data_IF_434553104498
#
_entry.id   IF_434553104498
#
_cell.length_a   1.000
_cell.length_b   1.000
_cell.length_c   1.000
_cell.angle_alpha   90.00
_cell.angle_beta   90.00
_cell.angle_gamma   90.00
#
_symmetry.space_group_name_H-M   'P 1'
#
loop_
_entity.id
_entity.type
_entity.pdbx_description
1 polymer ?
#
# COMPACT_ATOMS: atom_id res chain seq x y z
N UNK A 1 6.99 -13.67 2.90
CA UNK A 1 6.54 -12.34 2.49
C UNK A 1 7.77 -11.86 2.97
N UNK A 2 8.76 -10.77 1.53
CA UNK A 2 9.67 -10.31 1.67
C UNK A 2 9.31 -8.55 2.59
N UNK A 3 10.03 -8.23 3.21
CA UNK A 3 9.74 -7.03 3.79
C UNK A 3 10.57 -6.21 3.38
N UNK A 4 10.45 -4.56 2.78
CA UNK A 4 11.61 -3.53 2.62
C UNK A 4 11.69 -2.44 3.78
N UNK A 5 12.63 -2.14 4.08
CA UNK A 5 12.81 -1.44 5.33
C UNK A 5 13.80 -0.14 4.82
N UNK A 6 13.65 0.99 5.57
CA UNK A 6 14.52 1.75 5.72
C UNK A 6 13.86 2.51 6.98
N UNK A 7 15.59 2.66 7.69
CA UNK A 7 15.55 3.57 8.98
C UNK A 7 16.43 4.45 9.11
N UNK A 8 15.81 5.81 9.74
CA UNK A 8 16.99 6.56 10.15
C UNK A 8 16.88 7.60 11.08
N UNK A 9 17.46 7.87 12.09
CA UNK A 9 17.85 9.20 13.18
C UNK A 9 17.24 10.20 12.52
N UNK A 10 15.98 10.84 12.79
CA UNK A 10 15.64 12.10 12.44
C UNK A 10 16.50 13.63 13.38
N UNK A 11 16.94 12.53 14.49
CA UNK A 11 17.19 13.81 15.56
C UNK A 11 16.68 15.10 15.39
N UNK A 12 15.06 15.55 14.93
CA UNK A 12 14.51 16.67 15.06
C UNK A 12 13.98 16.86 16.60
N UNK A 13 13.84 17.87 17.01
CA UNK A 13 13.13 18.61 18.49
C UNK A 13 11.91 18.28 18.31
N UNK A 14 11.48 17.59 19.62
CA UNK A 14 9.43 16.60 19.49
C UNK A 14 9.01 18.30 18.84
N UNK A 15 7.73 17.50 18.03
CA UNK A 15 7.18 18.73 17.15
C UNK A 15 7.65 19.35 15.96
N UNK A 16 8.79 18.97 15.74
CA UNK A 16 9.87 19.48 14.41
C UNK A 16 9.71 18.38 13.49
N UNK A 17 9.46 17.84 13.18
CA UNK A 17 9.40 16.39 11.89
C UNK A 17 9.90 16.61 10.92
N UNK A 18 8.75 18.09 10.83
CA UNK A 18 8.25 18.39 9.29
C UNK A 18 9.32 19.46 8.67
N UNK A 19 10.14 20.13 9.70
CA UNK A 19 10.91 21.44 9.21
C UNK A 19 12.00 20.72 8.68
N UNK A 20 12.50 21.77 7.66
CA UNK A 20 14.00 21.43 7.02
C UNK A 20 15.05 21.59 8.41
N UNK A 21 16.26 20.38 8.35
CA UNK A 21 16.71 19.68 6.95
C UNK A 21 15.59 18.25 7.14
N UNK A 22 14.66 18.10 7.93
CA UNK A 22 14.17 16.93 8.63
C UNK A 22 13.46 16.16 7.42
N UNK A 23 12.17 17.04 6.98
CA UNK A 23 11.47 16.53 6.06
C UNK A 23 12.24 16.39 4.83
N UNK A 24 13.00 16.91 4.31
CA UNK A 24 13.87 16.33 2.97
C UNK A 24 14.90 14.85 3.62
N UNK A 25 15.24 15.04 4.48
CA UNK A 25 15.79 13.46 5.22
C UNK A 25 14.92 12.47 4.78
N UNK A 26 13.61 12.82 5.31
CA UNK A 26 12.56 11.75 5.36
C UNK A 26 11.96 11.71 3.88
N UNK A 27 12.23 12.26 2.66
CA UNK A 27 11.85 12.77 1.44
C UNK A 27 12.79 12.05 0.28
N UNK A 28 14.19 11.86 0.88
CA UNK A 28 15.41 10.89 0.65
C UNK A 28 15.76 9.56 0.68
N UNK A 29 14.53 9.24 2.19
CA UNK A 29 14.49 7.71 2.25
C UNK A 29 13.45 7.25 2.13
N UNK A 30 12.21 8.01 1.97
CA UNK A 30 11.34 7.40 0.98
C UNK A 30 11.71 6.94 -0.18
N UNK A 31 12.54 8.31 -1.31
CA UNK A 31 12.56 8.24 -2.84
C UNK A 31 13.75 6.86 -2.73
N UNK A 32 14.65 6.42 -1.76
CA UNK A 32 15.04 5.87 -2.05
C UNK A 32 14.31 4.21 -1.97
N UNK A 33 13.43 4.25 -0.89
CA UNK A 33 12.99 3.03 -1.08
C UNK A 33 12.05 2.28 -2.19
N UNK A 34 11.39 3.48 -2.63
CA UNK A 34 10.64 3.83 -3.87
C UNK A 34 11.20 3.24 -4.71
N UNK A 35 12.23 3.63 -5.07
CA UNK A 35 13.20 3.45 -6.34
C UNK A 35 13.53 1.99 -6.59
N UNK A 36 14.02 1.77 -5.08
CA UNK A 36 14.39 0.08 -5.24
C UNK A 36 13.47 -0.65 -5.15
N UNK A 37 12.29 -0.40 -4.79
CA UNK A 37 11.16 -1.10 -4.68
C UNK A 37 10.68 -1.54 -5.82
N UNK A 38 10.42 -0.45 -6.70
CA UNK A 38 10.04 -0.52 -8.33
C UNK A 38 11.16 -1.17 -9.08
N UNK A 39 12.27 -1.17 -8.76
CA UNK A 39 13.31 -1.90 -9.43
C UNK A 39 13.56 -3.12 -9.51
N UNK A 40 13.18 -3.82 -8.16
CA UNK A 40 13.05 -5.50 -7.72
C UNK A 40 12.04 -5.78 -8.40
N UNK A 41 10.68 -5.17 -8.82
CA UNK A 41 9.30 -5.87 -9.47
C UNK A 41 9.13 -4.76 -10.47
N UNK A 42 10.58 -4.84 -11.30
CA UNK A 42 10.62 -3.98 -12.86
C UNK A 42 9.85 -4.95 -13.46
N UNK A 43 10.10 -6.24 -13.73
CA UNK A 43 9.52 -6.78 -14.41
C UNK A 43 7.90 -7.56 -14.31
N UNK A 44 7.35 -7.18 -13.34
CA UNK A 44 5.98 -7.26 -13.10
C UNK A 44 5.17 -5.69 -12.79
N UNK A 45 5.86 -4.89 -13.69
CA UNK A 45 5.05 -3.55 -13.75
C UNK A 45 5.83 -2.59 -12.49
N UNK A 46 6.67 -3.08 -11.59
CA UNK A 46 7.26 -2.18 -10.72
C UNK A 46 5.91 -2.57 -9.22
N UNK A 47 5.33 -3.69 -9.24
CA UNK A 47 5.24 -3.71 -7.40
C UNK A 47 4.74 -5.32 -7.70
N UNK A 48 4.77 -6.08 -6.71
CA UNK A 48 4.57 -7.75 -6.76
C UNK A 48 3.28 -7.98 -7.16
N UNK A 49 2.86 -7.78 -8.75
CA UNK A 49 1.26 -8.05 -9.15
C UNK A 49 1.39 -9.57 -10.10
N UNK A 50 0.69 -9.91 -9.24
CA UNK A 50 0.70 -11.40 -10.25
C UNK A 50 -0.13 -11.62 -11.44
N UNK A 51 -0.96 -10.69 -11.55
CA UNK A 51 -1.49 -10.31 -13.17
C UNK A 51 -0.68 -9.95 -14.20
N UNK A 52 0.59 -9.93 -14.28
CA UNK A 52 1.70 -9.72 -14.53
C UNK A 52 2.75 -10.69 -14.43
N UNK A 53 2.41 -11.67 -13.99
CA UNK A 53 3.31 -12.90 -13.52
C UNK A 53 2.90 -14.39 -13.73
N UNK A 54 3.25 -14.28 -14.94
CA UNK A 54 3.06 -16.38 -15.94
C UNK A 54 3.55 -16.73 -15.16
N UNK A 55 4.71 -16.79 -14.25
CA UNK A 55 5.41 -18.27 -13.27
C UNK A 55 4.99 -17.81 -11.89
N UNK A 56 3.98 -17.04 -11.44
CA UNK A 56 3.88 -17.94 -9.53
C UNK A 56 4.70 -17.44 -9.31
N UNK A 57 6.15 -16.44 -9.15
CA UNK A 57 6.75 -15.56 -8.38
C UNK A 57 6.60 -14.66 -7.96
N UNK A 58 5.57 -13.82 -7.66
CA UNK A 58 4.71 -12.79 -7.08
C UNK A 58 3.20 -13.40 -6.75
N UNK A 59 3.07 -12.91 -5.86
CA UNK A 59 1.66 -12.87 -5.07
C UNK A 59 1.16 -12.27 -3.94
N UNK A 60 1.41 -10.92 -4.78
CA UNK A 60 1.23 -9.42 -4.14
C UNK A 60 1.45 -8.97 -2.66
N UNK A 61 0.90 -8.10 -1.67
CA UNK A 61 1.22 -7.70 -0.92
C UNK A 61 0.78 -8.16 0.27
N UNK A 62 1.51 -7.51 1.93
CA UNK A 62 0.78 -8.41 3.10
C UNK A 62 0.26 -7.48 3.54
N UNK A 63 -1.09 -7.22 3.88
CA UNK A 63 -1.96 -6.14 4.65
C UNK A 63 -1.16 -5.07 5.66
N UNK A 64 -1.16 -6.00 6.85
CA UNK A 64 -0.04 -5.74 8.10
C UNK A 64 1.01 -4.93 7.70
N UNK A 65 1.76 -5.02 6.31
CA UNK A 65 2.82 -4.12 6.35
C UNK A 65 2.13 -3.45 4.93
N UNK A 66 1.28 -1.88 5.76
CA UNK A 66 0.61 -1.14 4.71
C UNK A 66 1.66 -0.42 4.60
N UNK A 67 1.42 -0.15 2.60
CA UNK A 67 1.99 0.91 1.84
C UNK A 67 0.91 1.88 1.21
N UNK A 68 0.99 2.67 1.59
CA UNK A 68 -0.28 3.99 1.08
C UNK A 68 0.43 4.69 -0.64
N UNK A 69 1.87 4.12 -0.80
CA UNK A 69 2.39 4.53 -2.45
C UNK A 69 1.98 3.31 -3.22
N UNK A 70 1.58 2.66 -2.85
CA UNK A 70 0.66 1.51 -3.65
C UNK A 70 -0.33 2.10 -4.63
N UNK A 71 -1.29 3.14 -3.47
CA UNK A 71 -2.83 3.86 -4.13
C UNK A 71 -3.46 4.49 -2.56
N UNK A 72 -4.63 5.20 -2.65
CA UNK A 72 -5.10 5.37 -1.53
C UNK A 72 -6.25 5.87 -2.20
N UNK A 73 -7.52 6.08 -1.05
CA UNK A 73 -8.96 6.53 -1.75
C UNK A 73 -9.09 8.27 -1.57
N UNK A 74 -7.83 8.87 -1.31
CA UNK A 74 -7.78 10.39 -1.96
C UNK A 74 -7.21 10.81 -3.27
N UNK A 75 -6.22 9.63 -3.71
CA UNK A 75 -6.28 9.61 -5.04
C UNK A 75 -6.99 9.04 -6.54
N UNK A 76 -7.84 8.19 -5.31
CA UNK A 76 -8.42 7.66 -6.41
C UNK A 76 -8.59 6.13 -6.81
N UNK A 77 -6.85 5.62 -6.32
CA UNK A 77 -6.38 4.25 -6.80
C UNK A 77 -6.52 3.15 -5.85
N UNK A 78 -7.11 3.20 -4.64
CA UNK A 78 -7.07 2.89 -3.34
C UNK A 78 -7.52 0.74 -4.11
N UNK A 79 -8.22 0.93 -5.17
CA UNK A 79 -8.71 -0.41 -5.52
C UNK A 79 -7.68 -1.19 -5.64
N UNK A 80 -6.49 -0.72 -6.96
CA UNK A 80 -4.94 -1.39 -7.28
C UNK A 80 -4.38 -1.66 -6.07
N UNK A 81 -4.22 -0.90 -5.08
CA UNK A 81 -3.41 -1.24 -3.96
C UNK A 81 -4.55 -2.47 -3.08
N UNK A 82 -5.52 -2.56 -2.70
CA UNK A 82 -6.38 -3.38 -2.56
C UNK A 82 -6.39 -4.61 -3.08
N UNK A 83 -6.74 -4.43 -4.29
CA UNK A 83 -6.19 -5.90 -4.84
C UNK A 83 -5.07 -6.10 -5.03
N UNK A 84 -3.63 -5.84 -4.68
CA UNK A 84 -2.26 -6.09 -4.28
C UNK A 84 -2.01 -7.12 -3.30
N UNK A 85 -3.42 -6.39 -2.08
CA UNK A 85 -3.18 -7.11 -0.85
C UNK A 85 -4.42 -8.39 -0.80
N UNK A 86 -5.37 -8.43 -1.46
CA UNK A 86 -6.50 -9.57 -1.19
C UNK A 86 -6.85 -10.09 -2.82
N UNK A 87 -6.20 -9.73 -3.75
CA UNK A 87 -6.56 -10.44 -4.74
C UNK A 87 -8.45 -10.41 -5.09
N UNK A 88 -8.59 -11.52 -5.62
CA UNK A 88 -10.34 -12.24 -5.89
C UNK A 88 -10.62 -12.02 -4.49
N UNK A 89 -10.40 -11.58 -3.27
CA UNK A 89 -11.22 -11.82 -2.24
C UNK A 89 -11.55 -10.62 -1.95
N UNK A 90 -10.83 -9.39 -2.93
CA UNK A 90 -11.59 -8.14 -2.22
C UNK A 90 -12.88 -7.68 -3.33
N UNK A 91 -13.41 -8.41 -4.33
CA UNK A 91 -14.24 -8.61 -4.99
C UNK A 91 -14.88 -9.34 -6.01
N UNK A 92 -14.08 -10.34 -6.38
CA UNK A 92 -14.88 -11.21 -7.30
C UNK A 92 -14.86 -12.91 -6.55
N UNK A 93 -14.50 -13.04 -5.10
CA UNK A 93 -15.34 -14.48 -4.26
C UNK A 93 -16.44 -14.22 -4.47
N UNK A 94 -17.15 -15.27 -4.01
CA UNK A 94 -18.47 -15.11 -3.32
C UNK A 94 -17.90 -14.36 -1.62
N UNK A 95 -19.21 -13.86 -1.32
CA UNK A 95 -18.80 -12.91 -0.10
C UNK A 95 -17.52 -12.16 0.43
N UNK A 96 -17.22 -11.44 -0.68
CA UNK A 96 -15.91 -10.52 -0.77
C UNK A 96 -15.97 -9.60 -0.17
N UNK A 97 -14.99 -9.01 0.37
CA UNK A 97 -14.43 -8.62 1.56
C UNK A 97 -15.66 -7.16 1.19
N UNK A 98 -15.21 -6.04 0.00
CA UNK A 98 -16.66 -5.36 -0.45
C UNK A 98 -17.96 -5.59 0.07
N UNK A 99 -18.61 -6.61 -0.36
CA UNK A 99 -19.56 -6.94 0.06
C UNK A 99 -19.82 -6.85 1.84
N UNK A 100 -19.03 -7.77 1.94
CA UNK A 100 -18.85 -7.74 3.75
C UNK A 100 -19.26 -6.46 4.54
N UNK A 101 -18.12 -5.65 3.73
CA UNK A 101 -17.96 -4.26 4.25
C UNK A 101 -19.15 -3.16 4.37
N UNK A 102 -19.65 -3.64 2.81
CA UNK A 102 -21.19 -2.88 2.81
C UNK A 102 -22.41 -3.19 3.08
N UNK A 103 -22.17 -4.95 4.31
CA UNK A 103 -23.17 -5.18 4.96
C UNK A 103 -23.37 -4.69 6.09
N UNK A 104 -21.65 -5.16 6.72
CA UNK A 104 -21.64 -4.46 8.01
C UNK A 104 -21.45 -3.16 8.63
N UNK A 105 -20.78 -2.17 7.68
CA UNK A 105 -20.47 -0.26 7.71
C UNK A 105 -21.00 0.04 6.25
N UNK A 106 -22.27 -0.21 6.42
CA UNK A 106 -22.55 0.72 5.02
C UNK A 106 -22.42 2.48 5.19
N UNK A 107 -22.34 2.76 6.40
CA UNK A 107 -22.26 3.97 6.98
C UNK A 107 -20.50 4.39 6.53
N UNK A 108 -19.50 3.50 6.19
CA UNK A 108 -18.34 3.86 5.99
C UNK A 108 -17.19 4.08 7.64
N UNK A 109 -18.10 4.41 8.51
CA UNK A 109 -17.64 4.71 10.06
C UNK A 109 -15.80 4.39 9.93
N UNK A 110 -15.93 3.05 10.12
CA UNK A 110 -14.42 2.68 9.75
C UNK A 110 -13.63 2.38 8.60
N UNK A 111 -12.76 3.84 8.48
CA UNK A 111 -12.49 4.16 7.90
C UNK A 111 -10.87 4.90 7.78
N UNK A 112 -9.92 4.73 6.51
CA UNK A 112 -8.40 5.29 6.39
C UNK A 112 -8.31 5.45 5.14
N UNK A 113 -6.74 5.41 4.78
CA UNK A 113 -6.35 5.93 3.19
C UNK A 113 -6.76 4.51 2.37
N UNK A 114 -6.25 2.96 3.13
CA UNK A 114 -6.25 2.04 2.17
C UNK A 114 -7.84 1.20 3.08
N UNK A 115 -8.30 1.79 3.72
CA UNK A 115 -9.95 0.59 3.90
C UNK A 115 -10.91 -0.02 2.91
N UNK A 116 -11.48 -1.25 2.86
CA UNK A 116 -12.29 -1.36 2.24
C UNK A 116 -13.35 -0.83 1.86
N UNK A 117 -13.39 -0.59 0.58
CA UNK A 117 -14.49 0.71 0.65
C UNK A 117 -16.06 0.14 0.28
N UNK A 118 -16.84 0.63 0.37
CA UNK A 118 -18.61 0.13 0.05
C UNK A 118 -18.75 -0.04 -1.08
N UNK A 119 -18.30 0.38 -2.38
CA UNK A 119 -18.53 0.66 -3.66
C UNK A 119 -17.10 0.19 -4.45
#
# INVERSE_FOLDING_TARGET
KLQYQTYWNNDSVPGNRNAAPYLAQAETQLTWLNDLYRAVYAQYGGTPNPANDTTGTVGGCYYNYADSQLGTHAHGDADKALWLYFLDNLRNNPRNLVSVKKHWDPQNYFHHAQSIPIK
#
